data_IF_142336063322
#
_entry.id   IF_142336063322
#
_cell.length_a   1.000
_cell.length_b   1.000
_cell.length_c   1.000
_cell.angle_alpha   90.00
_cell.angle_beta   90.00
_cell.angle_gamma   90.00
#
_symmetry.space_group_name_H-M   'P 1'
#
loop_
_entity.id
_entity.type
_entity.pdbx_description
1 polymer ?
#
# COMPACT_ATOMS: atom_id res chain seq x y z
N UNK A 1 -21.79 12.99 68.30
CA UNK A 1 -20.78 12.26 67.74
C UNK A 1 -20.41 12.67 66.41
N UNK A 2 -18.88 12.72 66.34
CA UNK A 2 -18.47 13.90 65.21
C UNK A 2 -17.67 12.95 64.84
N UNK A 3 -17.52 12.14 63.56
CA UNK A 3 -16.76 11.85 62.48
C UNK A 3 -16.38 12.35 60.92
N UNK A 4 -16.56 13.42 61.31
CA UNK A 4 -15.72 14.14 59.81
C UNK A 4 -14.23 13.30 59.66
N UNK A 5 -14.38 13.82 58.41
CA UNK A 5 -12.99 13.89 56.94
C UNK A 5 -12.44 12.53 56.62
N UNK A 6 -12.50 12.09 55.33
CA UNK A 6 -11.10 12.13 54.15
C UNK A 6 -10.86 10.55 54.52
N UNK A 7 -11.77 10.29 53.01
CA UNK A 7 -10.34 9.57 52.20
C UNK A 7 -11.64 9.78 51.02
N UNK A 8 -10.76 11.19 50.64
CA UNK A 8 -9.14 11.01 49.51
C UNK A 8 -10.09 10.15 48.23
N UNK A 9 -10.57 10.67 47.69
CA UNK A 9 -10.44 11.12 45.89
C UNK A 9 -9.13 10.31 45.19
N UNK A 10 -9.45 9.11 45.18
CA UNK A 10 -8.48 8.62 43.87
C UNK A 10 -8.85 8.97 43.00
N UNK A 11 -8.53 10.49 42.36
CA UNK A 11 -7.93 10.85 41.12
C UNK A 11 -7.17 9.65 40.89
N UNK A 12 -7.19 8.75 39.80
CA UNK A 12 -6.14 7.74 39.68
C UNK A 12 -4.88 8.93 38.70
N UNK A 13 -3.94 8.79 39.77
CA UNK A 13 -2.73 9.36 38.78
C UNK A 13 -2.43 9.57 37.27
N UNK A 14 -2.86 10.86 37.26
CA UNK A 14 -2.72 11.18 35.87
C UNK A 14 -1.24 10.53 35.25
N UNK A 15 -1.17 9.91 35.06
CA UNK A 15 -0.37 8.90 33.99
C UNK A 15 0.86 9.68 33.49
N UNK A 16 2.30 9.88 33.72
CA UNK A 16 3.14 10.74 32.79
C UNK A 16 2.32 10.86 31.43
N UNK A 17 2.15 12.24 30.61
CA UNK A 17 2.09 11.82 29.64
C UNK A 17 3.40 12.20 29.09
N UNK A 18 3.75 10.79 28.48
CA UNK A 18 4.49 10.41 27.82
C UNK A 18 4.14 10.78 26.50
N UNK A 19 4.75 11.95 26.08
CA UNK A 19 4.43 12.62 24.62
C UNK A 19 4.66 11.38 23.45
N UNK A 20 4.09 10.40 23.59
CA UNK A 20 3.73 9.25 22.49
C UNK A 20 3.83 9.95 21.01
N UNK A 21 5.07 10.24 21.06
CA UNK A 21 5.78 10.71 19.22
C UNK A 21 5.02 9.66 18.47
N UNK A 22 3.70 10.52 17.98
CA UNK A 22 2.79 10.21 16.45
C UNK A 22 3.91 10.40 15.60
N UNK A 23 4.62 9.44 14.75
CA UNK A 23 5.10 9.14 13.56
C UNK A 23 4.05 9.47 12.48
N UNK A 24 4.04 10.77 11.62
CA UNK A 24 3.07 10.98 10.54
C UNK A 24 3.15 9.98 9.14
N UNK A 25 1.95 9.63 9.46
CA UNK A 25 2.04 8.45 8.48
C UNK A 25 1.43 9.23 6.96
N UNK A 26 0.49 10.56 7.33
CA UNK A 26 0.38 10.64 5.58
C UNK A 26 0.90 10.89 4.25
N UNK A 27 2.17 11.99 4.23
CA UNK A 27 2.88 11.96 3.09
C UNK A 27 3.31 10.19 2.73
N UNK A 28 3.47 9.38 3.36
CA UNK A 28 4.10 7.96 3.03
C UNK A 28 2.52 7.36 2.46
N UNK A 29 1.43 7.26 2.77
CA UNK A 29 0.25 6.76 2.37
C UNK A 29 -0.44 7.34 0.86
N UNK A 30 0.04 8.80 0.80
CA UNK A 30 -0.16 9.27 -0.54
C UNK A 30 0.53 9.02 -1.62
N UNK A 31 2.02 8.93 -1.22
CA UNK A 31 3.23 8.44 -1.86
C UNK A 31 2.44 6.73 -2.58
N UNK A 32 1.91 6.45 -1.68
CA UNK A 32 1.90 4.67 -1.88
C UNK A 32 0.35 4.77 -2.72
N UNK A 33 -0.57 5.66 -2.70
CA UNK A 33 -1.66 5.67 -3.36
C UNK A 33 -1.40 6.30 -4.71
N UNK A 34 -0.55 7.84 -4.76
CA UNK A 34 -0.31 7.99 -6.06
C UNK A 34 0.49 7.75 -6.77
N UNK A 35 1.69 6.50 -6.27
CA UNK A 35 2.09 6.09 -6.72
C UNK A 35 1.80 4.65 -7.90
N UNK A 36 0.92 4.11 -7.25
CA UNK A 36 0.20 2.70 -7.55
C UNK A 36 -0.56 3.83 -8.48
N UNK A 37 -1.65 4.77 -8.68
CA UNK A 37 -2.38 5.38 -9.74
C UNK A 37 -1.70 5.30 -10.60
N UNK A 38 -0.77 6.47 -10.96
CA UNK A 38 -0.07 6.60 -11.73
C UNK A 38 0.05 5.26 -12.45
N UNK A 39 0.91 4.11 -11.59
CA UNK A 39 0.65 3.06 -12.30
C UNK A 39 0.09 2.46 -13.32
N UNK A 40 -1.46 2.62 -12.31
CA UNK A 40 -2.91 2.30 -13.02
C UNK A 40 -3.36 2.63 -14.08
N UNK A 41 -3.12 4.18 -14.39
CA UNK A 41 -3.41 4.93 -15.43
C UNK A 41 -2.47 4.85 -16.92
N UNK A 42 -1.34 3.63 -16.55
CA UNK A 42 -0.83 3.22 -18.05
C UNK A 42 -1.73 3.34 -19.28
N UNK A 43 -2.95 2.73 -19.04
CA UNK A 43 -4.17 2.36 -20.36
C UNK A 43 -3.75 3.90 -20.67
N UNK A 44 -3.99 4.84 -19.92
CA UNK A 44 -4.63 6.18 -20.25
C UNK A 44 -3.22 7.22 -20.95
N UNK A 45 -2.19 6.54 -20.62
CA UNK A 45 -0.78 6.89 -21.22
C UNK A 45 -0.75 6.24 -22.79
N UNK A 46 -1.25 5.09 -22.54
CA UNK A 46 -0.92 4.26 -24.13
C UNK A 46 -1.86 5.09 -25.40
N UNK A 47 -3.25 5.85 -24.60
CA UNK A 47 -4.25 6.44 -25.68
C UNK A 47 -3.68 7.71 -26.08
N UNK A 48 -2.72 8.23 -24.99
CA UNK A 48 -2.00 9.78 -25.07
C UNK A 48 -1.37 9.38 -26.38
N UNK A 49 -0.65 8.09 -26.11
CA UNK A 49 0.80 8.09 -27.19
C UNK A 49 0.00 7.76 -28.66
N UNK A 50 -1.42 7.13 -28.38
CA UNK A 50 -1.49 6.73 -29.32
C UNK A 50 -1.90 8.08 -30.56
N UNK A 51 -2.86 9.11 -29.91
CA UNK A 51 -3.32 10.51 -30.35
C UNK A 51 -1.86 11.32 -31.15
N UNK A 52 -0.82 10.91 -30.59
CA UNK A 52 0.73 11.31 -30.74
C UNK A 52 1.38 10.71 -32.03
N UNK A 53 0.87 9.70 -32.22
CA UNK A 53 1.80 9.08 -33.28
C UNK A 53 2.69 8.65 -32.75
N UNK A 54 3.00 8.35 -32.13
CA UNK A 54 3.80 7.78 -30.82
C UNK A 54 3.60 5.96 -31.03
N UNK A 55 2.13 5.63 -30.64
CA UNK A 55 2.10 3.93 -30.22
C UNK A 55 1.77 3.87 -32.08
N UNK A 56 2.65 2.58 -33.07
CA UNK A 56 1.98 1.89 -33.83
C UNK A 56 1.42 0.18 -33.78
N UNK A 57 0.61 -0.02 -34.01
CA UNK A 57 0.28 -1.73 -34.52
C UNK A 57 1.02 -1.91 -35.37
N UNK A 58 2.14 -2.74 -35.06
CA UNK A 58 2.94 -3.57 -36.18
C UNK A 58 2.79 -5.21 -36.02
N UNK A 59 2.44 -6.03 -36.99
CA UNK A 59 2.05 -7.28 -37.04
C UNK A 59 1.48 -7.73 -35.86
N UNK A 60 0.28 -6.87 -35.15
CA UNK A 60 -0.65 -7.35 -34.37
C UNK A 60 0.07 -6.87 -32.97
N UNK A 61 1.18 -6.21 -32.69
CA UNK A 61 1.95 -5.86 -31.24
C UNK A 61 1.73 -4.76 -31.83
N UNK A 62 2.13 -4.10 -30.29
CA UNK A 62 1.90 -2.56 -29.70
C UNK A 62 3.69 -2.41 -30.05
N UNK A 63 3.89 -1.54 -30.80
CA UNK A 63 5.22 -0.94 -31.58
C UNK A 63 5.11 0.36 -30.73
N UNK A 64 6.40 0.29 -29.89
CA UNK A 64 6.49 2.16 -29.47
C UNK A 64 7.32 2.68 -30.36
N UNK A 65 7.36 3.95 -30.60
CA UNK A 65 8.50 4.83 -30.68
C UNK A 65 9.56 5.37 -29.46
N UNK A 66 10.77 5.45 -29.84
CA UNK A 66 12.02 5.45 -28.55
C UNK A 66 11.29 6.27 -27.36
N UNK A 67 10.93 7.54 -27.78
CA UNK A 67 9.66 8.35 -27.22
C UNK A 67 8.76 8.29 -26.16
N UNK A 68 7.49 7.35 -27.21
CA UNK A 68 7.07 6.90 -26.39
C UNK A 68 7.49 5.63 -25.36
N UNK A 69 8.33 4.98 -25.69
CA UNK A 69 8.64 4.11 -24.81
C UNK A 69 9.39 4.33 -23.61
N UNK A 70 10.01 5.18 -23.71
CA UNK A 70 10.85 6.47 -22.35
C UNK A 70 10.15 6.44 -22.13
N UNK A 71 9.08 7.23 -21.78
CA UNK A 71 7.66 7.74 -21.60
C UNK A 71 7.63 6.80 -20.39
N UNK A 72 6.89 5.69 -21.44
CA UNK A 72 5.95 4.90 -20.43
C UNK A 72 6.78 4.16 -19.51
N UNK A 73 8.20 3.72 -19.91
CA UNK A 73 9.58 3.29 -18.50
C UNK A 73 9.65 4.28 -17.43
N UNK A 74 9.86 5.78 -17.65
CA UNK A 74 9.68 6.32 -16.77
C UNK A 74 8.55 6.82 -15.89
N UNK A 75 7.30 7.11 -16.58
CA UNK A 75 5.95 6.72 -15.32
C UNK A 75 6.04 5.92 -14.65
N UNK A 76 6.27 4.64 -14.77
CA UNK A 76 6.30 3.25 -14.41
C UNK A 76 7.21 3.14 -13.43
N UNK A 77 8.32 3.53 -13.52
CA UNK A 77 9.84 3.48 -12.81
C UNK A 77 9.30 4.95 -11.60
N UNK A 78 9.15 5.83 -12.12
CA UNK A 78 8.76 6.68 -10.87
C UNK A 78 7.45 6.67 -10.02
N UNK A 79 6.32 5.82 -10.69
CA UNK A 79 5.20 5.28 -9.47
C UNK A 79 5.36 4.61 -8.99
N UNK A 80 6.26 3.42 -9.37
CA UNK A 80 6.66 1.92 -8.57
C UNK A 80 7.90 2.30 -7.65
N UNK A 81 8.24 3.59 -8.00
CA UNK A 81 9.70 4.01 -6.68
C UNK A 81 8.58 4.61 -5.90
N UNK A 82 7.82 5.51 -5.83
CA UNK A 82 6.88 6.29 -4.87
C UNK A 82 6.14 5.66 -3.80
N UNK A 83 5.51 4.25 -4.72
CA UNK A 83 4.77 2.81 -4.28
C UNK A 83 5.74 2.08 -3.29
N UNK A 84 6.99 2.33 -3.92
CA UNK A 84 7.91 1.42 -2.97
C UNK A 84 8.25 2.23 -1.71
N UNK A 85 8.81 3.53 -1.64
CA UNK A 85 8.90 4.53 -0.57
C UNK A 85 7.69 4.37 0.16
N UNK A 86 6.73 4.97 -0.64
CA UNK A 86 5.94 5.33 0.47
C UNK A 86 5.23 3.85 1.13
N UNK A 87 5.67 2.82 0.91
CA UNK A 87 4.84 1.92 1.19
C UNK A 87 5.95 1.51 2.60
N UNK A 88 7.31 1.60 2.29
CA UNK A 88 8.35 1.23 3.19
C UNK A 88 8.15 1.83 4.90
N UNK A 89 8.19 3.52 4.30
CA UNK A 89 8.49 4.56 5.16
C UNK A 89 6.85 4.14 5.85
N UNK A 90 5.65 4.24 5.23
CA UNK A 90 4.66 3.37 5.73
C UNK A 90 4.25 2.56 6.63
N UNK A 91 4.92 1.49 6.25
CA UNK A 91 4.70 0.44 7.23
C UNK A 91 5.42 0.27 8.60
N UNK A 92 6.90 1.17 8.22
CA UNK A 92 7.71 1.43 9.87
C UNK A 92 6.73 2.36 10.66
N UNK A 93 6.43 3.38 9.97
CA UNK A 93 5.41 4.66 10.78
C UNK A 93 4.30 4.00 11.57
N UNK A 94 3.46 3.20 10.42
CA UNK A 94 2.59 2.37 11.17
C UNK A 94 2.68 1.53 12.59
N UNK A 95 3.67 0.76 12.15
CA UNK A 95 4.35 -0.06 13.50
C UNK A 95 4.46 0.43 14.81
N UNK A 96 5.22 1.40 14.61
CA UNK A 96 5.82 2.33 15.51
C UNK A 96 4.18 3.01 16.56
N UNK A 97 3.41 3.75 15.84
CA UNK A 97 1.86 4.20 16.39
C UNK A 97 1.33 3.46 16.59
N UNK A 98 1.16 1.93 15.98
CA UNK A 98 0.39 0.81 16.72
C UNK A 98 1.44 0.68 18.20
N UNK A 99 2.36 0.24 17.99
CA UNK A 99 2.98 -0.20 19.45
C UNK A 99 2.79 0.62 20.69
N UNK A 100 2.77 2.11 20.33
CA UNK A 100 1.85 2.48 21.74
C UNK A 100 0.52 2.05 21.75
N UNK A 101 -0.38 1.20 21.17
CA UNK A 101 -1.80 1.29 21.47
C UNK A 101 -1.87 0.06 22.18
N UNK A 102 -1.24 -1.11 21.04
CA UNK A 102 -0.90 -2.05 21.86
C UNK A 102 0.74 -2.98 21.77
N UNK A 103 0.45 -4.39 22.78
CA UNK A 103 1.65 -4.82 22.94
C UNK A 103 1.95 -6.00 22.23
N UNK A 104 1.06 -6.62 21.39
CA UNK A 104 0.69 -7.15 20.33
C UNK A 104 0.88 -6.26 18.49
N UNK A 105 1.80 -5.77 18.83
CA UNK A 105 1.93 -5.03 17.84
C UNK A 105 3.27 -5.67 16.37
N UNK A 106 2.72 -5.00 14.63
CA UNK A 106 3.94 -5.04 13.80
C UNK A 106 5.27 -4.29 14.52
N UNK A 107 6.25 -5.50 13.96
CA UNK A 107 7.61 -4.79 14.09
C UNK A 107 7.59 -4.09 12.97
N UNK A 108 8.42 -2.68 13.19
CA UNK A 108 8.70 -1.50 12.33
C UNK A 108 9.89 -1.99 10.62
N UNK A 109 10.50 -3.37 11.48
CA UNK A 109 11.53 -4.00 10.71
C UNK A 109 10.72 -5.31 9.95
N UNK A 110 9.70 -5.52 10.21
CA UNK A 110 9.41 -6.74 8.65
C UNK A 110 9.13 -6.58 7.57
N UNK A 111 8.87 -5.48 7.31
CA UNK A 111 8.85 -5.24 5.88
C UNK A 111 10.04 -4.82 5.14
N UNK A 112 11.17 -3.80 6.06
CA UNK A 112 12.16 -4.02 5.16
C UNK A 112 13.13 -5.02 5.26
N UNK A 113 13.03 -6.10 6.84
CA UNK A 113 13.82 -7.18 6.33
C UNK A 113 13.44 -8.12 5.78
N UNK A 114 11.68 -8.30 5.18
CA UNK A 114 11.35 -9.00 3.66
C UNK A 114 11.68 -8.72 2.93
N UNK A 115 11.47 -7.55 2.58
CA UNK A 115 12.14 -6.77 1.12
C UNK A 115 13.25 -7.33 0.86
N UNK A 116 14.40 -6.85 2.19
CA UNK A 116 15.81 -7.16 1.78
C UNK A 116 16.34 -8.47 1.56
N UNK A 117 15.28 -9.65 1.96
CA UNK A 117 15.55 -10.86 2.13
C UNK A 117 15.21 -11.29 0.41
N UNK A 118 13.83 -10.66 0.13
CA UNK A 118 13.59 -10.90 -1.38
C UNK A 118 14.47 -10.32 -2.25
N UNK A 119 15.10 -9.20 -2.21
CA UNK A 119 16.16 -8.68 -2.96
C UNK A 119 17.25 -9.42 -2.94
N UNK A 120 17.74 -10.08 -1.96
CA UNK A 120 19.32 -10.65 -1.61
C UNK A 120 18.87 -11.64 -2.18
N UNK A 121 17.48 -12.59 -2.11
CA UNK A 121 16.94 -13.80 -3.19
C UNK A 121 17.18 -13.38 -4.87
N UNK A 122 17.06 -12.23 -5.12
CA UNK A 122 16.86 -12.18 -6.64
C UNK A 122 18.46 -11.98 -7.05
N UNK A 123 19.30 -11.19 -6.27
CA UNK A 123 20.58 -11.15 -6.67
C UNK A 123 21.35 -12.68 -6.44
N UNK A 124 21.35 -12.98 -5.52
CA UNK A 124 21.94 -14.58 -5.33
C UNK A 124 20.83 -15.74 -6.69
N UNK A 125 19.93 -15.45 -7.26
CA UNK A 125 19.33 -15.57 -8.09
C UNK A 125 20.19 -15.84 -9.22
N UNK A 126 20.16 -13.73 -9.64
CA UNK A 126 20.88 -13.80 -10.91
C UNK A 126 22.01 -14.07 -11.00
N UNK A 127 22.90 -14.11 -9.93
CA UNK A 127 24.13 -14.56 -10.15
C UNK A 127 24.91 -15.90 -10.51
N UNK A 128 23.42 -16.84 -9.85
CA UNK A 128 23.46 -18.37 -10.03
C UNK A 128 22.79 -18.87 -11.63
N UNK A 129 22.13 -17.66 -12.22
CA UNK A 129 21.48 -17.80 -13.72
C UNK A 129 22.68 -17.46 -14.78
N UNK A 130 23.46 -16.74 -14.21
CA UNK A 130 24.76 -16.80 -14.75
C UNK A 130 25.49 -17.45 -15.29
N UNK A 131 26.22 -17.99 -13.92
CA UNK A 131 27.01 -19.37 -13.95
C UNK A 131 26.72 -20.10 -14.45
N UNK A 132 25.10 -20.68 -14.80
CA UNK A 132 24.69 -22.18 -14.92
C UNK A 132 23.52 -21.51 -16.09
N UNK A 133 23.93 -22.69 -17.07
CA UNK A 133 23.01 -22.58 -18.57
C UNK A 133 21.44 -21.98 -18.13
N UNK A 134 21.30 -21.46 -19.33
CA UNK A 134 19.47 -20.90 -19.27
C UNK A 134 18.63 -21.65 -18.76
N UNK A 135 18.69 -23.15 -18.65
CA UNK A 135 17.49 -23.94 -18.23
C UNK A 135 17.26 -23.65 -16.48
N UNK A 136 18.15 -22.78 -15.87
CA UNK A 136 17.86 -22.69 -14.35
C UNK A 136 17.66 -21.52 -14.08
N UNK A 137 17.26 -20.20 -15.28
CA UNK A 137 17.06 -19.15 -15.24
C UNK A 137 15.17 -18.89 -14.84
N UNK A 138 14.83 -19.57 -15.58
CA UNK A 138 12.69 -19.67 -15.41
C UNK A 138 12.78 -20.25 -13.75
N UNK A 139 13.06 -21.19 -13.23
CA UNK A 139 12.66 -21.78 -12.00
C UNK A 139 13.25 -20.86 -10.96
N UNK A 140 14.48 -20.01 -11.29
CA UNK A 140 15.08 -19.38 -10.04
C UNK A 140 13.88 -17.91 -10.01
N UNK A 141 13.73 -17.40 -11.61
CA UNK A 141 12.60 -16.46 -11.48
C UNK A 141 11.18 -16.54 -10.98
N UNK A 142 11.12 -17.46 -10.89
CA UNK A 142 9.18 -18.15 -10.11
C UNK A 142 9.85 -18.50 -8.35
N UNK A 143 10.84 -19.31 -8.25
CA UNK A 143 11.09 -18.93 -6.91
C UNK A 143 10.96 -17.69 -6.40
N UNK A 144 11.68 -17.02 -6.71
CA UNK A 144 12.15 -15.17 -6.74
C UNK A 144 10.44 -14.52 -5.90
N UNK A 145 9.57 -14.95 -7.31
CA UNK A 145 8.08 -14.23 -7.35
C UNK A 145 7.44 -14.94 -6.56
N UNK A 146 7.36 -16.26 -5.88
CA UNK A 146 7.01 -16.59 -5.25
C UNK A 146 7.32 -16.14 -3.68
N UNK A 147 8.41 -16.38 -3.21
CA UNK A 147 8.63 -15.84 -2.30
C UNK A 147 8.56 -14.13 -2.05
N UNK A 148 8.69 -13.49 -2.94
CA UNK A 148 8.14 -11.77 -3.04
C UNK A 148 6.49 -11.84 -2.25
N UNK A 149 5.53 -12.83 -3.20
CA UNK A 149 4.57 -13.22 -2.60
C UNK A 149 4.17 -13.50 -1.35
N UNK A 150 4.72 -14.17 -1.00
CA UNK A 150 4.39 -14.98 0.23
C UNK A 150 5.00 -13.80 1.58
N UNK A 151 6.24 -13.04 1.40
CA UNK A 151 6.40 -12.13 2.28
C UNK A 151 5.33 -10.83 2.00
N UNK A 152 5.09 -10.50 1.01
CA UNK A 152 4.26 -9.42 0.65
C UNK A 152 2.84 -9.67 1.53
N UNK A 153 2.38 -10.80 1.47
CA UNK A 153 1.31 -11.33 1.88
C UNK A 153 1.15 -11.31 3.50
N UNK A 154 2.23 -12.23 3.64
CA UNK A 154 2.61 -11.97 5.04
C UNK A 154 2.76 -10.78 6.30
N UNK A 155 3.40 -9.42 6.02
CA UNK A 155 3.84 -8.16 5.63
C UNK A 155 2.06 -7.80 6.10
N UNK A 156 0.85 -8.24 4.78
CA UNK A 156 -0.25 -7.58 5.18
C UNK A 156 -0.69 -8.32 6.07
N UNK A 157 -1.33 -9.37 6.40
CA UNK A 157 -1.67 -10.24 7.43
C UNK A 157 -1.21 -9.91 8.49
N UNK A 158 -0.12 -9.15 8.92
CA UNK A 158 0.62 -9.06 10.33
C UNK A 158 -0.28 -7.56 10.26
N UNK A 159 -0.25 -6.74 8.92
CA UNK A 159 -0.54 -5.26 9.43
C UNK A 159 -2.14 -5.42 10.04
N UNK A 160 -2.95 -6.57 9.18
CA UNK A 160 -4.42 -6.65 9.29
C UNK A 160 -5.12 -7.41 10.80
N UNK A 161 -3.55 -8.57 11.51
CA UNK A 161 -4.01 -8.35 13.06
C UNK A 161 -4.00 -7.44 13.62
N UNK A 162 -2.89 -6.59 13.53
CA UNK A 162 -2.45 -5.60 13.98
C UNK A 162 -3.72 -4.09 13.87
N UNK A 163 -4.31 -4.24 13.39
CA UNK A 163 -5.25 -3.49 12.44
C UNK A 163 -6.87 -3.40 13.40
N UNK A 164 -7.12 -5.16 13.79
CA UNK A 164 -8.20 -5.80 14.55
C UNK A 164 -7.68 -5.82 15.86
N UNK A 165 -6.47 -6.21 16.24
CA UNK A 165 -6.21 -5.43 17.77
C UNK A 165 -6.18 -3.89 18.20
N UNK A 166 -6.06 -2.64 17.12
CA UNK A 166 -6.16 -1.24 17.58
C UNK A 166 -7.54 -0.90 17.38
N UNK A 167 -8.55 -1.42 16.68
CA UNK A 167 -9.91 -1.58 16.49
C UNK A 167 -10.19 -1.28 15.15
N UNK A 168 -9.14 -1.12 13.99
CA UNK A 168 -9.58 -0.79 12.98
C UNK A 168 -10.27 -1.73 12.17
N UNK A 169 -10.75 -1.58 11.09
CA UNK A 169 -11.89 -2.45 10.32
C UNK A 169 -10.69 -3.51 9.59
N UNK A 170 -10.92 -4.84 9.35
CA UNK A 170 -10.40 -5.71 8.86
C UNK A 170 -10.11 -5.77 7.19
N UNK A 171 -12.09 -5.88 7.20
CA UNK A 171 -12.54 -6.05 5.40
C UNK A 171 -11.12 -5.55 4.33
N UNK A 172 -10.69 -4.23 4.26
CA UNK A 172 -9.95 -3.39 3.25
C UNK A 172 -8.77 -4.35 3.15
N UNK A 173 -8.12 -4.79 4.46
CA UNK A 173 -7.03 -5.55 4.29
C UNK A 173 -7.16 -6.80 3.71
N UNK A 174 -8.68 -7.54 4.07
CA UNK A 174 -8.73 -8.79 3.08
C UNK A 174 -8.75 -8.71 1.93
N UNK A 175 -9.34 -7.85 1.36
CA UNK A 175 -9.97 -7.39 0.06
C UNK A 175 -8.00 -6.50 -0.95
N UNK A 176 -7.48 -6.52 -0.02
CA UNK A 176 -6.24 -6.26 -0.69
C UNK A 176 -5.49 -7.26 -0.95
N UNK A 177 -5.69 -8.07 -0.03
CA UNK A 177 -4.68 -9.97 0.13
C UNK A 177 -5.27 -10.69 -1.06
N UNK A 178 -6.40 -10.26 -1.66
CA UNK A 178 -7.58 -11.01 -2.07
C UNK A 178 -7.58 -10.48 -3.79
N UNK A 179 -7.60 -9.08 -3.67
CA UNK A 179 -7.57 -8.73 -5.22
C UNK A 179 -6.53 -9.19 -6.23
N UNK A 180 -5.22 -9.50 -5.90
CA UNK A 180 -3.96 -9.20 -6.75
C UNK A 180 -4.27 -11.08 -7.31
N UNK A 181 -4.91 -12.05 -6.47
CA UNK A 181 -5.07 -13.16 -6.93
C UNK A 181 -6.40 -13.45 -7.57
N UNK A 182 -7.01 -12.28 -7.48
CA UNK A 182 -8.44 -12.21 -8.45
C UNK A 182 -8.05 -11.77 -10.35
N UNK A 183 -7.03 -10.76 -9.99
CA UNK A 183 -6.40 -10.08 -10.97
C UNK A 183 -5.49 -11.11 -11.85
N UNK A 184 -4.48 -12.24 -11.16
CA UNK A 184 -3.74 -12.91 -11.93
C UNK A 184 -4.71 -13.93 -11.98
N UNK A 185 -6.12 -14.33 -11.97
CA UNK A 185 -7.03 -15.29 -12.34
C UNK A 185 -7.41 -14.78 -13.21
N UNK A 186 -8.05 -13.40 -13.54
CA UNK A 186 -8.84 -13.04 -14.94
C UNK A 186 -7.94 -12.35 -15.83
N UNK A 187 -6.82 -12.22 -15.53
CA UNK A 187 -5.59 -12.17 -16.40
C UNK A 187 -4.82 -13.57 -17.48
N UNK A 188 -5.25 -14.57 -15.99
CA UNK A 188 -4.88 -15.91 -16.81
C UNK A 188 -6.32 -16.09 -17.54
N UNK A 189 -7.53 -16.28 -17.33
CA UNK A 189 -8.71 -16.61 -18.34
C UNK A 189 -8.49 -16.16 -19.39
N UNK A 190 -8.30 -14.74 -19.11
CA UNK A 190 -7.99 -13.74 -20.22
C UNK A 190 -7.44 -13.98 -21.54
N UNK A 191 -6.21 -14.34 -21.01
CA UNK A 191 -4.96 -14.93 -22.40
C UNK A 191 -5.59 -15.78 -22.59
N UNK A 192 -6.48 -17.46 -22.08
CA UNK A 192 -6.70 -18.24 -22.53
C UNK A 192 -7.75 -17.96 -23.33
N UNK A 193 -8.90 -17.46 -23.49
CA UNK A 193 -9.70 -16.27 -23.98
C UNK A 193 -9.16 -15.81 -25.70
N UNK A 194 -8.13 -14.49 -25.41
CA UNK A 194 -7.75 -14.36 -26.40
C UNK A 194 -7.13 -15.33 -27.34
N UNK A 195 -6.31 -16.10 -26.99
CA UNK A 195 -6.02 -17.44 -27.84
C UNK A 195 -7.00 -17.86 -28.38
N UNK A 196 -8.10 -18.22 -27.71
CA UNK A 196 -9.06 -19.42 -28.32
C UNK A 196 -9.97 -18.78 -29.06
N UNK A 197 -10.12 -17.49 -29.23
CA UNK A 197 -11.37 -16.85 -30.31
C UNK A 197 -11.06 -15.74 -30.40
N UNK A 198 -9.59 -14.90 -30.06
CA UNK A 198 -8.92 -13.84 -30.81
C UNK A 198 -10.15 -12.47 -31.16
N UNK A 199 -10.68 -12.17 -30.27
CA UNK A 199 -11.82 -11.23 -30.44
C UNK A 199 -11.23 -10.05 -30.48
N UNK A 200 -11.04 -8.88 -30.31
CA UNK A 200 -10.63 -7.64 -29.67
C UNK A 200 -11.72 -7.48 -29.06
N UNK A 201 -13.27 -7.92 -28.70
CA UNK A 201 -13.99 -7.62 -27.56
C UNK A 201 -13.78 -7.87 -26.29
N UNK A 202 -12.89 -9.72 -26.86
CA UNK A 202 -12.60 -10.14 -24.91
C UNK A 202 -11.21 -9.12 -24.71
N UNK A 203 -10.58 -8.89 -25.54
CA UNK A 203 -9.07 -8.26 -25.15
C UNK A 203 -9.63 -6.83 -24.22
N UNK A 204 -10.30 -6.17 -25.00
CA UNK A 204 -10.53 -4.95 -23.95
C UNK A 204 -11.79 -5.70 -22.92
N UNK A 205 -12.50 -6.45 -22.59
CA UNK A 205 -13.62 -6.67 -21.56
C UNK A 205 -11.98 -7.61 -20.82
N UNK A 206 -11.58 -8.20 -21.14
CA UNK A 206 -10.39 -8.39 -19.78
C UNK A 206 -9.51 -7.40 -19.45
N UNK A 207 -9.43 -6.73 -20.57
CA UNK A 207 -8.12 -5.85 -19.90
C UNK A 207 -8.92 -4.78 -19.08
N UNK A 208 -10.36 -3.98 -19.72
CA UNK A 208 -11.09 -3.55 -18.68
C UNK A 208 -11.63 -3.89 -17.05
N UNK A 209 -12.03 -5.07 -16.96
CA UNK A 209 -12.28 -5.95 -15.89
C UNK A 209 -10.91 -5.37 -14.99
N UNK A 210 -10.00 -5.94 -14.84
CA UNK A 210 -8.31 -5.77 -14.61
C UNK A 210 -8.16 -4.53 -13.62
N UNK A 211 -8.20 -3.50 -14.81
CA UNK A 211 -7.92 -2.06 -15.31
C UNK A 211 -8.68 -2.07 -13.57
N UNK A 212 -10.24 -2.36 -13.60
CA UNK A 212 -11.49 -2.07 -12.61
C UNK A 212 -11.09 -2.50 -11.40
N UNK A 213 -10.56 -4.15 -11.39
CA UNK A 213 -9.81 -4.60 -9.79
C UNK A 213 -8.69 -3.90 -9.54
N UNK A 214 -7.80 -3.61 -10.12
CA UNK A 214 -6.03 -2.35 -9.96
C UNK A 214 -6.84 -1.35 -9.57
N UNK A 215 -8.18 -0.67 -9.52
CA UNK A 215 -8.32 0.80 -8.97
C UNK A 215 -8.98 0.07 -7.81
N UNK A 216 -9.83 -1.08 -8.06
CA UNK A 216 -10.62 -1.28 -6.35
C UNK A 216 -9.32 -1.75 -5.47
N UNK A 217 -8.04 -2.11 -6.23
CA UNK A 217 -7.41 -2.72 -4.61
C UNK A 217 -6.41 -1.27 -4.39
N UNK A 218 -6.03 -0.42 -5.13
CA UNK A 218 -5.43 0.71 -4.64
C UNK A 218 -6.79 1.45 -3.52
N UNK A 219 -8.00 1.50 -3.83
CA UNK A 219 -9.24 2.15 -3.49
C UNK A 219 -9.17 1.41 -1.70
N UNK A 220 -9.01 0.30 -1.76
CA UNK A 220 -9.37 -0.48 -0.84
C UNK A 220 -7.94 -0.55 0.34
N UNK A 221 -6.49 -0.06 -0.46
CA UNK A 221 -5.17 0.00 0.32
C UNK A 221 -5.51 1.48 1.12
N UNK A 222 -6.21 2.12 -0.06
CA UNK A 222 -6.17 3.85 0.69
C UNK A 222 -6.81 3.39 1.89
N UNK A 223 -8.44 2.59 1.93
CA UNK A 223 -9.07 2.72 3.00
C UNK A 223 -8.21 2.18 4.12
N UNK A 224 -7.79 0.67 3.51
CA UNK A 224 -7.13 -0.09 4.77
C UNK A 224 -6.04 0.74 5.97
N UNK A 225 -5.17 1.57 5.20
CA UNK A 225 -3.83 2.59 5.70
C UNK A 225 -4.99 3.38 6.16
N UNK A 226 -5.67 4.21 5.48
CA UNK A 226 -5.89 5.57 6.57
C UNK A 226 -7.05 5.09 7.39
N UNK A 227 -7.65 3.74 7.29
CA UNK A 227 -8.67 3.08 8.67
C UNK A 227 -7.48 2.74 9.98
N UNK A 228 -6.53 2.87 9.53
CA UNK A 228 -5.26 2.46 10.83
C UNK A 228 -4.61 3.55 10.93
N UNK A 229 -4.41 4.54 10.50
CA UNK A 229 -3.66 5.65 11.34
C UNK A 229 -4.78 6.10 11.87
N UNK A 230 -6.13 6.41 11.11
CA UNK A 230 -6.84 6.93 12.57
C UNK A 230 -7.31 6.32 13.74
N UNK A 231 -7.27 4.76 13.61
CA UNK A 231 -7.29 4.26 14.51
C UNK A 231 -6.19 4.00 15.54
N UNK A 232 -5.25 4.11 15.13
CA UNK A 232 -3.92 4.85 16.40
C UNK A 232 -3.81 6.27 16.26
N UNK A 233 -4.23 7.05 15.91
CA UNK A 233 -4.35 8.81 16.63
C UNK A 233 -5.33 8.48 17.86
N UNK A 234 -6.65 7.83 17.65
CA UNK A 234 -7.62 7.95 18.52
C UNK A 234 -8.78 9.28 18.36
N UNK A 235 -9.62 9.87 18.75
CA UNK A 235 -10.55 10.88 19.26
C UNK A 235 -9.51 12.13 19.40
N UNK A 236 -8.32 12.11 19.58
CA UNK A 236 -7.37 13.50 20.25
C UNK A 236 -7.51 14.58 19.09
N UNK A 237 -7.94 14.43 18.01
CA UNK A 237 -7.90 15.39 16.96
C UNK A 237 -9.39 16.20 16.84
N UNK A 238 -10.41 15.28 17.28
CA UNK A 238 -11.82 15.77 17.00
C UNK A 238 -11.96 16.93 17.59
N UNK A 239 -11.36 17.32 19.16
CA UNK A 239 -11.94 18.56 19.98
C UNK A 239 -11.17 19.05 20.78
N UNK A 240 -9.88 18.65 21.06
CA UNK A 240 -9.25 18.62 22.87
C UNK A 240 -7.84 19.79 22.28
N UNK A 241 -7.90 20.53 20.95
CA UNK A 241 -6.73 21.32 20.48
C UNK A 241 -7.04 22.86 19.71
N UNK A 242 -8.84 22.67 19.73
CA UNK A 242 -8.76 24.28 19.47
C UNK A 242 -9.37 24.41 20.19
N UNK A 243 -8.35 24.82 21.79
CA UNK A 243 -8.29 25.87 22.72
C UNK A 243 -8.09 27.58 21.93
N UNK A 244 -8.68 28.08 20.99
CA UNK A 244 -8.49 29.24 20.61
C UNK A 244 -8.18 29.43 22.00
N UNK A 245 -6.80 30.30 21.84
CA UNK A 245 -6.27 31.00 22.82
C UNK A 245 -6.80 32.15 22.95
N UNK A 246 -6.78 32.06 24.66
CA UNK A 246 -7.58 33.19 25.68
C UNK A 246 -7.47 34.29 24.57
N UNK A 247 -6.79 34.50 23.89
CA UNK A 247 -7.11 36.20 23.01
C UNK A 247 -7.60 36.04 22.24
N UNK A 248 -8.10 35.18 21.59
CA UNK A 248 -8.93 34.77 20.03
C UNK A 248 -10.33 34.52 20.33
N UNK A 249 -10.51 34.61 21.69
CA UNK A 249 -12.28 34.35 22.42
C UNK A 249 -12.85 35.60 22.36
N UNK A 250 -13.95 35.90 21.72
CA UNK A 250 -14.39 36.91 21.81
C UNK A 250 -14.60 37.21 22.99
N UNK A 251 -15.29 38.48 23.49
CA UNK A 251 -15.34 39.09 25.13
C UNK A 251 -16.21 39.07 25.04
N UNK A 252 -17.17 38.39 25.59
CA UNK A 252 -18.79 38.81 25.47
C UNK A 252 -18.87 40.06 26.42
N UNK A 253 -18.83 41.01 25.94
CA UNK A 253 -19.57 42.50 27.24
C UNK A 253 -20.94 42.00 27.18
N UNK A 254 -21.10 42.44 28.77
CA UNK A 254 -22.26 42.41 29.41
C UNK A 254 -23.36 43.44 28.66
#
# INVERSE_FOLDING_TARGET
MAKSTAERSQRPAAEPEVSRRHVHTWLPRQLVVFGLFGVQLMPWALYLLDDDDHLRVENGQLAFDEIGRRSLESVALIGLLAASVGWLLWTIGAAINARAKTRWSVSPLSAPLAYLFVFGLAVAGSVVSEDFTNKYEAPAVIVVAVVAVVCHLGILAAFRRAAVAIGAPDAPWTRVMVLPLAIVLISSVGAFFNRAVSSPASMVAFSSVTFGLGLLMVANLAKAMGSFDRSCVGRQMSHENLQIPAFLRPTSSS
#
